data_IF_612571773768
#
_entry.id   IF_612571773768
#
_cell.length_a   1.000
_cell.length_b   1.000
_cell.length_c   1.000
_cell.angle_alpha   90.00
_cell.angle_beta   90.00
_cell.angle_gamma   90.00
#
_symmetry.space_group_name_H-M   'P 1'
#
loop_
_entity.id
_entity.type
_entity.pdbx_description
1 polymer ?
#
# COMPACT_ATOMS: atom_id res chain seq x y z
N UNK A 1 -5.87 10.79 13.57
CA UNK A 1 -5.63 9.47 12.41
C UNK A 1 -5.24 10.10 10.74
N UNK A 2 -4.01 10.06 10.41
CA UNK A 2 -3.99 10.22 9.04
C UNK A 2 -4.43 9.67 7.66
N UNK A 3 -4.90 10.01 6.70
CA UNK A 3 -5.56 8.72 5.68
C UNK A 3 -4.70 9.45 4.37
N UNK A 4 -4.12 8.84 3.67
CA UNK A 4 -3.78 8.66 2.43
C UNK A 4 -4.46 7.81 1.05
N UNK A 5 -4.88 8.32 -0.02
CA UNK A 5 -5.20 7.63 -0.60
C UNK A 5 -5.37 8.16 -2.20
N UNK A 6 -5.58 7.45 -2.98
CA UNK A 6 -5.31 7.75 -4.90
C UNK A 6 -6.30 6.31 -5.42
N UNK A 7 -6.55 6.66 -6.18
CA UNK A 7 -6.82 5.56 -7.34
C UNK A 7 -5.73 5.35 -8.07
N UNK A 8 -5.32 3.75 -8.24
CA UNK A 8 -4.29 3.44 -9.01
C UNK A 8 -4.82 3.02 -10.14
N UNK A 9 -4.33 2.81 -11.30
CA UNK A 9 -4.27 2.15 -12.80
C UNK A 9 -3.26 1.20 -13.01
N UNK A 10 -3.64 0.26 -12.76
CA UNK A 10 -2.68 -0.90 -13.02
C UNK A 10 -2.82 -1.29 -14.47
N UNK A 11 -3.49 -0.31 -15.67
CA UNK A 11 -3.55 -0.83 -17.02
C UNK A 11 -2.33 -0.64 -17.54
N UNK A 12 -1.47 0.08 -17.21
CA UNK A 12 0.03 0.42 -17.82
C UNK A 12 1.12 -0.34 -17.11
N UNK A 13 0.87 -1.51 -16.18
CA UNK A 13 1.55 -2.45 -16.00
C UNK A 13 1.54 -2.43 -14.10
N UNK A 14 2.30 -3.36 -13.50
CA UNK A 14 2.56 -3.28 -12.37
C UNK A 14 3.37 -2.12 -11.35
N UNK A 15 2.79 -1.98 -10.16
CA UNK A 15 3.02 -1.00 -9.01
C UNK A 15 3.86 -1.46 -8.03
N UNK A 16 4.71 -1.15 -7.30
CA UNK A 16 5.64 -1.12 -6.10
C UNK A 16 4.94 -0.16 -5.19
N UNK A 17 4.41 -0.79 -4.12
CA UNK A 17 4.11 -0.18 -2.83
C UNK A 17 5.39 -0.20 -1.80
N UNK A 18 5.67 0.61 -1.48
CA UNK A 18 6.49 1.14 -0.56
C UNK A 18 6.16 1.27 0.91
N UNK A 19 6.51 0.70 1.53
CA UNK A 19 6.09 1.19 3.25
C UNK A 19 7.32 1.42 3.97
N UNK A 20 7.86 2.45 4.68
CA UNK A 20 8.57 2.84 5.77
C UNK A 20 8.04 1.47 6.86
N UNK A 21 9.62 1.35 7.75
CA UNK A 21 9.55 0.92 9.27
C UNK A 21 8.56 1.75 10.07
N UNK A 22 7.24 1.44 10.70
CA UNK A 22 6.67 2.52 10.93
C UNK A 22 6.64 1.92 12.35
N UNK A 23 7.32 1.78 13.31
CA UNK A 23 7.77 1.47 14.28
C UNK A 23 7.26 1.06 15.27
N UNK A 24 6.50 -0.01 14.93
CA UNK A 24 5.28 -0.56 15.63
C UNK A 24 3.81 0.25 15.87
N UNK A 25 3.68 1.23 14.82
CA UNK A 25 2.49 2.21 15.29
C UNK A 25 1.68 1.62 14.63
N UNK A 26 0.63 2.26 14.52
CA UNK A 26 -1.14 1.18 14.22
C UNK A 26 -0.87 1.95 12.26
N UNK A 27 -1.02 1.40 11.28
CA UNK A 27 -0.83 1.55 10.17
C UNK A 27 -1.67 0.38 9.12
N UNK A 28 -2.50 0.94 8.36
CA UNK A 28 -2.87 0.14 7.32
C UNK A 28 -3.34 0.68 6.05
N UNK A 29 -2.86 -0.01 4.56
CA UNK A 29 -3.02 0.22 3.53
C UNK A 29 -3.96 -0.28 2.75
N UNK A 30 -5.16 -0.30 1.72
CA UNK A 30 -6.47 -0.83 2.21
C UNK A 30 -6.31 -1.05 0.92
N UNK A 31 -6.51 -2.31 0.15
CA UNK A 31 -6.71 -2.03 -1.49
C UNK A 31 -8.52 -2.64 -1.83
N UNK A 32 -9.25 -1.86 -2.39
CA UNK A 32 -10.72 -2.29 -2.66
C UNK A 32 -10.85 -1.99 -4.41
N UNK A 33 -11.66 -2.85 -4.72
CA UNK A 33 -12.56 -2.38 -6.14
C UNK A 33 -13.33 -1.49 -6.12
N UNK A 34 -13.07 -0.12 -6.87
CA UNK A 34 -13.52 1.26 -6.66
C UNK A 34 -15.23 0.90 -7.62
N UNK A 35 -15.24 -0.12 -8.09
CA UNK A 35 -16.70 -0.05 -8.87
C UNK A 35 -17.48 -1.03 -7.69
N UNK A 36 -17.26 -1.90 -6.93
CA UNK A 36 -18.22 -1.97 -5.83
C UNK A 36 -17.72 -2.11 -4.16
N UNK A 37 -16.72 -1.35 -3.72
CA UNK A 37 -16.12 -1.62 -2.28
C UNK A 37 -15.81 -2.63 -2.15
N UNK A 38 -15.82 -3.89 -2.28
CA UNK A 38 -15.16 -4.83 -2.46
C UNK A 38 -13.81 -4.80 -1.88
N UNK A 39 -13.45 -4.67 -0.70
CA UNK A 39 -12.01 -5.21 -0.62
C UNK A 39 -10.78 -6.67 -0.33
N UNK A 40 -9.88 -6.33 -0.85
CA UNK A 40 -9.17 -7.62 -1.82
C UNK A 40 -7.98 -8.04 -0.75
N UNK A 41 -7.48 -6.80 -0.10
CA UNK A 41 -5.93 -7.12 0.43
C UNK A 41 -5.74 -5.81 1.38
N UNK A 42 -5.02 -6.54 2.27
CA UNK A 42 -4.31 -5.39 3.36
C UNK A 42 -2.64 -5.31 3.42
N UNK A 43 -2.07 -4.22 3.12
CA UNK A 43 -0.54 -4.01 4.05
C UNK A 43 -1.13 -3.30 5.17
N UNK A 44 -0.16 -3.68 6.26
CA UNK A 44 -0.14 -2.97 7.59
C UNK A 44 0.35 -4.14 8.96
N UNK A 45 0.18 -2.87 10.48
CA UNK A 45 0.08 -3.95 11.56
C UNK A 45 -0.51 -5.45 11.99
N UNK A 46 -1.50 -5.28 11.06
CA UNK A 46 -2.43 -6.60 11.44
C UNK A 46 -1.97 -7.83 10.27
N UNK A 47 -1.81 -7.60 9.32
CA UNK A 47 -1.49 -8.57 8.09
C UNK A 47 -0.05 -8.75 7.51
N UNK A 48 0.85 -7.78 7.81
CA UNK A 48 2.47 -7.81 7.25
C UNK A 48 3.63 -7.07 8.23
N UNK A 49 2.78 -6.67 9.66
CA UNK A 49 3.25 -6.19 10.41
C UNK A 49 3.84 -4.87 10.41
N UNK A 50 5.09 -4.09 11.21
CA UNK A 50 5.21 -3.00 10.75
C UNK A 50 6.53 -2.57 10.17
N UNK A 51 7.68 -3.99 10.40
CA UNK A 51 8.76 -3.23 8.91
C UNK A 51 8.73 -2.50 7.77
N UNK A 52 9.80 -2.12 7.20
CA UNK A 52 10.14 -1.64 6.24
C UNK A 52 9.67 -3.05 5.27
N UNK A 53 8.55 -2.94 4.02
CA UNK A 53 8.84 -3.60 2.82
C UNK A 53 8.04 -3.15 1.74
N UNK A 54 7.98 -3.94 0.31
CA UNK A 54 7.96 -3.84 -0.46
C UNK A 54 6.82 -4.78 -1.31
N UNK A 55 5.87 -4.02 -1.63
CA UNK A 55 4.95 -5.15 -2.12
C UNK A 55 4.32 -5.19 -3.35
N UNK A 56 4.79 -6.04 -4.81
CA UNK A 56 4.12 -5.91 -5.91
C UNK A 56 2.79 -5.99 -6.12
N UNK A 57 2.26 -4.82 -6.87
CA UNK A 57 0.94 -4.64 -7.19
C UNK A 57 0.59 -5.07 -8.54
N UNK A 58 0.16 -5.86 -8.69
CA UNK A 58 0.09 -6.07 -10.45
C UNK A 58 -1.31 -6.48 -10.63
N UNK A 59 -1.75 -6.41 -11.74
CA UNK A 59 -3.23 -6.37 -12.70
C UNK A 59 -3.34 -8.11 -12.67
N UNK A 60 -4.97 -8.29 -13.24
CA UNK A 60 -5.33 -9.73 -13.37
C UNK A 60 -4.33 -10.17 -14.93
N UNK A 61 -4.01 -11.35 -14.64
CA UNK A 61 -3.27 -11.23 -15.71
C UNK A 61 -1.68 -11.34 -16.05
N UNK A 62 -1.21 -10.43 -15.50
CA UNK A 62 -0.08 -10.40 -15.22
C UNK A 62 1.33 -11.92 -14.49
N UNK A 63 2.04 -12.11 -15.56
CA UNK A 63 2.57 -13.24 -16.27
C UNK A 63 4.38 -12.87 -15.64
N UNK A 64 4.68 -11.96 -15.04
CA UNK A 64 5.67 -11.35 -14.85
C UNK A 64 6.49 -11.91 -13.54
N UNK A 65 8.02 -11.51 -13.23
CA UNK A 65 8.56 -12.34 -12.46
C UNK A 65 8.48 -11.27 -10.86
N UNK A 66 7.72 -11.90 -10.03
CA UNK A 66 7.91 -10.92 -8.24
C UNK A 66 9.59 -10.95 -8.08
N UNK A 67 9.96 -9.40 -8.51
CA UNK A 67 11.70 -8.96 -7.48
C UNK A 67 11.69 -9.80 -6.48
N UNK A 68 13.06 -10.10 -5.93
CA UNK A 68 13.16 -10.83 -4.79
C UNK A 68 13.15 -9.98 -3.60
N UNK A 69 12.74 -10.21 -2.07
CA UNK A 69 12.13 -9.98 -1.10
C UNK A 69 10.82 -8.95 -1.29
N UNK A 70 10.31 -8.94 -2.42
CA UNK A 70 9.06 -8.61 -2.71
C UNK A 70 7.52 -9.33 -2.44
N UNK A 71 6.80 -9.12 -2.20
CA UNK A 71 5.38 -9.95 -1.72
C UNK A 71 4.60 -9.19 -3.19
N UNK A 72 3.41 -10.60 -3.63
CA UNK A 72 2.73 -9.80 -4.36
C UNK A 72 1.21 -9.88 -3.93
N UNK A 73 0.54 -8.97 -4.40
CA UNK A 73 -0.66 -8.16 -4.04
C UNK A 73 -1.17 -8.40 -5.77
N UNK A 74 -1.83 -9.43 -6.27
CA UNK A 74 -3.02 -10.02 -7.65
C UNK A 74 -4.36 -9.00 -7.14
N UNK A 75 -4.67 -8.23 -8.07
CA UNK A 75 -5.75 -7.00 -7.93
C UNK A 75 -6.93 -8.06 -9.20
N UNK A 76 -7.88 -8.40 -9.15
CA UNK A 76 -8.78 -8.70 -9.87
C UNK A 76 -9.24 -7.74 -10.76
N UNK A 77 -8.52 -6.31 -10.71
CA UNK A 77 -9.59 -5.71 -11.58
C UNK A 77 -7.71 -4.45 -12.24
N UNK A 78 -8.16 -3.49 -13.61
CA UNK A 78 -6.96 -2.88 -13.66
C UNK A 78 -7.05 -1.51 -12.79
N UNK A 79 -7.98 -1.08 -11.96
CA UNK A 79 -8.35 -0.06 -11.49
C UNK A 79 -8.41 -0.24 -9.55
N UNK A 80 -7.81 0.59 -8.99
CA UNK A 80 -7.75 0.03 -7.27
C UNK A 80 -7.72 1.30 -6.47
N UNK A 81 -8.83 1.45 -5.83
CA UNK A 81 -8.97 2.27 -4.86
C UNK A 81 -7.92 2.01 -3.50
N UNK A 82 -7.11 2.72 -3.16
CA UNK A 82 -5.92 2.65 -2.32
C UNK A 82 -6.24 4.11 -1.00
N UNK A 83 -6.55 3.54 -0.21
CA UNK A 83 -6.58 3.77 1.44
C UNK A 83 -5.72 3.40 2.42
N UNK A 84 -5.10 4.46 2.55
CA UNK A 84 -3.82 4.64 3.55
C UNK A 84 -4.05 5.07 4.95
N UNK A 85 -3.74 4.60 5.89
CA UNK A 85 -4.31 5.31 7.66
C UNK A 85 -3.15 4.83 8.17
N UNK A 86 -2.94 6.50 8.79
CA UNK A 86 -1.82 6.11 10.00
C UNK A 86 -2.27 6.52 11.61
N UNK A 87 -2.20 5.85 12.15
CA UNK A 87 -2.67 6.68 13.80
C UNK A 87 -1.94 7.48 14.09
N UNK A 88 -2.46 8.50 14.80
CA UNK A 88 -1.72 9.77 15.66
C UNK A 88 -2.21 9.59 16.93
N UNK A 89 -0.85 9.63 17.95
CA UNK A 89 -1.73 9.25 19.65
C UNK A 89 -2.18 10.65 19.50
N UNK A 90 -1.48 11.61 19.78
CA UNK A 90 -1.36 12.93 20.10
C UNK A 90 -1.17 14.15 19.23
N UNK A 91 -1.41 15.45 19.53
CA UNK A 91 -1.33 16.66 18.94
C UNK A 91 0.11 16.77 18.53
N UNK A 92 1.26 16.27 19.00
CA UNK A 92 2.77 16.35 19.07
C UNK A 92 3.12 15.01 18.57
N UNK A 93 2.64 14.17 18.26
CA UNK A 93 3.08 12.76 17.28
C UNK A 93 2.71 12.78 16.12
N UNK A 94 2.02 14.01 16.19
CA UNK A 94 1.14 14.38 14.11
C UNK A 94 2.79 14.77 13.38
N UNK A 95 3.53 15.34 13.50
CA UNK A 95 4.45 15.20 12.96
C UNK A 95 5.46 14.53 12.52
N UNK A 96 5.55 13.36 13.53
CA UNK A 96 6.08 12.23 13.08
C UNK A 96 5.26 11.08 12.55
N UNK A 97 4.17 11.21 13.16
CA UNK A 97 3.00 10.29 12.05
C UNK A 97 2.60 11.10 10.69
N UNK A 98 2.85 11.67 10.24
CA UNK A 98 2.82 12.79 9.13
C UNK A 98 4.20 12.15 7.83
N UNK A 99 5.32 12.59 8.95
CA UNK A 99 6.47 12.00 8.50
C UNK A 99 6.78 10.51 7.94
N UNK A 100 6.09 9.53 8.90
CA UNK A 100 6.03 8.07 8.24
C UNK A 100 4.32 8.04 6.83
N UNK A 101 3.73 8.56 7.28
CA UNK A 101 2.75 8.74 6.02
C UNK A 101 3.11 9.34 4.74
N UNK A 102 3.88 10.44 4.59
CA UNK A 102 4.62 10.50 3.11
C UNK A 102 5.52 9.60 2.64
N UNK A 103 6.58 8.59 3.37
CA UNK A 103 7.14 7.36 2.93
C UNK A 103 6.45 6.13 1.89
N UNK A 104 5.02 6.37 2.59
CA UNK A 104 4.07 5.68 1.72
C UNK A 104 4.22 5.62 0.53
N UNK A 105 4.92 4.71 -0.43
CA UNK A 105 4.70 5.36 -1.92
C UNK A 105 4.32 4.22 -2.71
N UNK A 106 4.09 4.54 -4.05
CA UNK A 106 3.40 4.00 -5.19
C UNK A 106 4.60 3.92 -6.31
N UNK A 107 5.19 3.20 -6.67
CA UNK A 107 6.13 3.50 -8.06
C UNK A 107 5.83 2.45 -9.23
N UNK A 108 5.89 2.89 -10.43
CA UNK A 108 6.05 1.43 -11.50
C UNK A 108 7.49 0.57 -11.35
N UNK A 109 7.18 -0.12 -11.16
CA UNK A 109 8.59 -1.63 -11.35
C UNK A 109 9.13 -1.19 -12.34
N UNK A 110 9.83 -0.73 -12.34
CA UNK A 110 11.64 -0.69 -13.03
C UNK A 110 11.79 -1.89 -13.35
N UNK A 111 12.22 -1.60 -14.59
CA UNK A 111 12.81 -3.08 -15.18
C UNK A 111 14.40 -3.08 -15.47
#
# INVERSE_FOLDING_TARGET
>A
MLYVGGCLDLSKGPQVLHVPDMAGRYYSVQFTDPSDGTNFAYVGKRTTGTEAGDYLMSGPGWKGTVPQGMKQIASPNKSVLVIGRVFVESDSDLPTAYGLAKQIQLTPLSH
#
